data_IF_493255882365
#
_entry.id   IF_493255882365
#
_cell.length_a   1.000
_cell.length_b   1.000
_cell.length_c   1.000
_cell.angle_alpha   90.00
_cell.angle_beta   90.00
_cell.angle_gamma   90.00
#
_symmetry.space_group_name_H-M   'P 1'
#
loop_
_entity.id
_entity.type
_entity.pdbx_description
1 polymer ?
#
# COMPACT_ATOMS: atom_id res chain seq x y z
N UNK A 1 -22.48 -9.23 -10.12
CA UNK A 1 -21.29 -8.96 -9.37
C UNK A 1 -20.30 -8.02 -10.61
N UNK A 2 -20.09 -7.04 -9.96
CA UNK A 2 -19.12 -5.93 -10.73
C UNK A 2 -17.91 -6.41 -11.00
N UNK A 3 -17.36 -5.89 -12.19
CA UNK A 3 -16.13 -6.84 -12.29
C UNK A 3 -14.80 -5.91 -11.28
N UNK A 4 -13.72 -6.74 -11.04
CA UNK A 4 -12.57 -6.25 -10.26
C UNK A 4 -12.16 -4.65 -10.45
N UNK A 5 -12.20 -3.39 -9.70
CA UNK A 5 -11.60 -2.41 -9.82
C UNK A 5 -10.17 -2.70 -10.22
N UNK A 6 -9.48 -2.54 -11.65
CA UNK A 6 -8.20 -2.80 -12.15
C UNK A 6 -8.02 -1.37 -12.30
N UNK A 7 -6.51 -1.24 -11.61
CA UNK A 7 -6.05 0.27 -12.01
C UNK A 7 -4.87 0.25 -13.01
N UNK A 8 -4.21 0.42 -14.08
CA UNK A 8 -3.82 0.45 -15.01
C UNK A 8 -2.84 1.79 -15.14
N UNK A 9 -0.98 1.47 -15.31
CA UNK A 9 -0.19 3.10 -15.27
C UNK A 9 0.60 2.45 -16.47
N UNK A 10 1.39 3.01 -17.02
CA UNK A 10 2.79 2.46 -18.03
C UNK A 10 3.53 1.60 -17.30
N UNK A 11 3.63 1.05 -16.77
CA UNK A 11 4.26 -0.43 -16.45
C UNK A 11 3.79 -0.51 -15.46
N UNK A 12 2.32 -0.92 -14.58
CA UNK A 12 1.57 -1.76 -13.24
C UNK A 12 0.74 -1.69 -14.02
N UNK A 13 0.10 -2.97 -13.53
CA UNK A 13 -1.38 -3.64 -13.40
C UNK A 13 -1.71 -3.64 -11.88
N UNK A 14 -2.72 -2.80 -11.37
CA UNK A 14 -3.01 -3.01 -9.88
C UNK A 14 -4.22 -3.86 -9.81
N UNK A 15 -4.63 -4.64 -9.10
CA UNK A 15 -5.45 -6.28 -9.39
C UNK A 15 -6.01 -6.00 -7.56
N UNK A 16 -7.12 -5.82 -7.49
CA UNK A 16 -7.15 -5.95 -6.20
C UNK A 16 -7.31 -7.47 -5.83
N UNK A 17 -6.80 -7.33 -4.26
CA UNK A 17 -6.22 -8.20 -3.60
C UNK A 17 -6.93 -9.77 -3.19
N UNK A 18 -6.89 -10.75 -3.67
CA UNK A 18 -7.72 -12.31 -4.04
C UNK A 18 -7.24 -13.20 -3.23
N UNK A 19 -7.60 -14.21 -2.37
CA UNK A 19 -7.03 -15.30 -2.15
C UNK A 19 -6.19 -15.72 -2.52
N UNK A 20 -6.34 -16.07 -3.58
CA UNK A 20 -5.82 -17.07 -5.04
C UNK A 20 -3.94 -16.30 -4.44
N UNK A 21 -3.69 -15.11 -4.10
CA UNK A 21 -2.67 -13.90 -3.81
C UNK A 21 -1.59 -14.89 -2.50
N UNK A 22 -2.24 -15.45 -1.53
CA UNK A 22 -1.24 -15.84 -0.51
C UNK A 22 -0.20 -15.98 -0.68
N UNK A 23 0.12 -17.01 -1.57
CA UNK A 23 1.38 -18.17 -1.59
C UNK A 23 2.56 -16.92 -2.19
N UNK A 24 2.38 -16.07 -3.22
CA UNK A 24 2.72 -15.23 -4.11
C UNK A 24 3.35 -14.23 -3.31
N UNK A 25 2.43 -13.21 -2.17
CA UNK A 25 2.50 -12.35 -1.87
C UNK A 25 3.32 -12.70 -0.49
N UNK A 26 3.14 -13.85 -0.21
CA UNK A 26 3.91 -14.16 0.99
C UNK A 26 5.83 -14.11 0.57
N UNK A 27 5.82 -14.99 -0.80
CA UNK A 27 7.46 -14.90 -1.42
C UNK A 27 7.52 -13.64 -1.60
N UNK A 28 6.89 -12.97 -2.16
CA UNK A 28 7.59 -11.25 -2.55
C UNK A 28 7.57 -10.29 -1.42
N UNK A 29 7.15 -10.71 -0.51
CA UNK A 29 7.02 -9.15 0.26
C UNK A 29 7.29 -9.70 2.04
N UNK A 30 6.38 -10.91 2.46
CA UNK A 30 6.55 -11.31 3.61
C UNK A 30 7.61 -11.76 4.14
N UNK A 31 8.08 -12.72 3.37
CA UNK A 31 9.27 -14.14 3.41
C UNK A 31 10.76 -12.98 3.39
N UNK A 32 10.47 -11.73 2.80
CA UNK A 32 11.90 -10.72 2.77
C UNK A 32 11.58 -10.22 4.10
N UNK A 33 12.89 -10.12 5.07
CA UNK A 33 13.23 -9.23 5.90
C UNK A 33 13.55 -7.93 5.71
N UNK A 34 14.62 -7.41 4.64
CA UNK A 34 14.43 -6.39 4.10
C UNK A 34 13.13 -5.17 4.20
N UNK A 35 11.89 -6.15 3.46
CA UNK A 35 11.07 -5.40 3.30
C UNK A 35 9.77 -5.20 4.35
N UNK A 36 10.29 -6.47 4.65
CA UNK A 36 8.97 -6.65 6.04
C UNK A 36 9.04 -6.05 7.54
N UNK A 37 10.13 -5.74 7.62
CA UNK A 37 10.90 -5.18 8.99
C UNK A 37 10.28 -3.46 8.72
N UNK A 38 9.35 -2.88 8.05
CA UNK A 38 8.98 -1.78 7.62
C UNK A 38 7.51 -1.75 7.77
N UNK A 39 7.00 -3.35 7.61
CA UNK A 39 5.62 -3.47 7.57
C UNK A 39 5.14 -3.76 9.28
N UNK A 40 4.03 -3.24 9.66
CA UNK A 40 3.27 -3.81 10.90
C UNK A 40 3.19 -5.54 10.63
N UNK A 41 3.50 -6.14 11.64
CA UNK A 41 4.01 -6.19 12.82
C UNK A 41 5.78 -5.78 13.17
N UNK A 42 6.35 -5.70 11.84
CA UNK A 42 8.14 -5.53 11.77
C UNK A 42 8.67 -6.59 11.99
N UNK A 43 8.16 -7.56 10.21
CA UNK A 43 9.05 -8.33 10.29
C UNK A 43 8.63 -9.30 9.71
N UNK A 44 9.15 -10.61 9.31
CA UNK A 44 8.45 -12.10 8.60
C UNK A 44 7.42 -12.63 9.06
N UNK A 45 6.47 -12.69 8.20
CA UNK A 45 5.31 -13.44 8.68
C UNK A 45 5.29 -14.98 8.29
N UNK A 46 4.27 -16.08 8.96
CA UNK A 46 4.29 -17.00 8.40
C UNK A 46 2.68 -16.95 6.82
N UNK A 47 2.83 -17.88 6.53
CA UNK A 47 2.05 -17.80 5.44
C UNK A 47 0.56 -17.91 5.63
N UNK A 48 0.26 -17.91 6.92
CA UNK A 48 -0.99 -18.75 7.57
C UNK A 48 -1.69 -17.09 8.19
N UNK A 49 -0.61 -16.38 8.52
CA UNK A 49 -0.86 -14.88 8.69
C UNK A 49 -0.76 -13.48 7.84
N UNK A 50 -0.31 -14.41 6.52
CA UNK A 50 -0.33 -13.32 5.52
C UNK A 50 -1.71 -13.76 4.62
N UNK A 51 -2.60 -15.22 4.47
CA UNK A 51 -3.99 -15.63 4.22
C UNK A 51 -4.79 -15.15 5.18
N UNK A 52 -4.52 -14.83 6.08
CA UNK A 52 -5.34 -13.71 7.27
C UNK A 52 -5.82 -12.19 6.99
N UNK A 53 -4.54 -11.90 6.67
CA UNK A 53 -4.29 -10.78 6.55
C UNK A 53 -5.13 -10.29 4.73
N UNK A 54 -5.37 -11.23 3.68
CA UNK A 54 -6.07 -11.29 2.53
C UNK A 54 -7.07 -11.52 3.00
N UNK A 55 -7.96 -12.19 3.87
CA UNK A 55 -9.49 -12.40 4.36
C UNK A 55 -9.58 -10.87 4.54
N UNK A 56 -8.86 -10.80 5.81
CA UNK A 56 -9.35 -8.74 6.25
C UNK A 56 -9.33 -7.86 4.70
N UNK A 57 -8.46 -8.02 4.04
CA UNK A 57 -8.23 -7.19 3.23
C UNK A 57 -9.36 -7.23 1.84
N UNK A 58 -9.81 -8.27 1.92
CA UNK A 58 -11.13 -8.37 0.94
C UNK A 58 -12.55 -8.15 1.56
N UNK A 59 -12.30 -8.47 2.92
CA UNK A 59 -13.96 -7.19 3.82
C UNK A 59 -13.51 -5.99 4.07
N UNK A 60 -12.16 -5.53 4.10
CA UNK A 60 -12.18 -4.29 3.77
C UNK A 60 -12.58 -3.56 2.02
N UNK A 61 -12.56 -4.41 1.29
CA UNK A 61 -13.09 -4.09 0.03
C UNK A 61 -14.53 -3.97 -0.03
N UNK A 62 -15.24 -5.24 0.65
CA UNK A 62 -16.32 -5.02 0.44
C UNK A 62 -17.06 -4.16 1.15
N UNK A 63 -16.77 -3.67 2.60
CA UNK A 63 -16.94 -2.82 2.99
C UNK A 63 -16.55 -1.13 2.87
N UNK A 64 -15.61 -0.65 2.14
CA UNK A 64 -15.58 0.75 1.77
C UNK A 64 -15.27 0.84 -0.05
N UNK A 65 -15.19 0.11 -0.62
CA UNK A 65 -15.00 0.36 -1.90
C UNK A 65 -13.52 0.67 -2.05
N UNK A 66 -12.77 0.71 -1.67
CA UNK A 66 -11.17 0.94 -2.06
C UNK A 66 -10.70 -0.17 -1.11
N UNK A 67 -9.35 -0.34 -1.00
CA UNK A 67 -8.38 -1.57 -0.15
C UNK A 67 -7.16 -1.51 -1.14
N UNK A 68 -5.95 -2.78 -1.21
CA UNK A 68 -5.09 -2.96 -1.20
C UNK A 68 -5.15 -3.74 -2.74
N UNK A 69 -4.49 -3.44 -3.61
CA UNK A 69 -4.03 -3.73 -4.56
C UNK A 69 -2.69 -4.46 -5.10
N UNK A 70 -2.66 -5.89 -5.33
CA UNK A 70 -1.51 -6.61 -6.14
C UNK A 70 -1.11 -5.60 -7.46
N UNK A 71 0.15 -5.30 -7.02
CA UNK A 71 1.09 -4.54 -7.69
C UNK A 71 1.62 -5.58 -9.07
N UNK A 72 1.36 -5.77 -10.12
CA UNK A 72 2.00 -6.40 -11.32
C UNK A 72 2.57 -5.86 -12.23
N UNK A 73 3.83 -6.29 -13.13
CA UNK A 73 3.96 -5.38 -13.99
C UNK A 73 3.50 -6.01 -15.14
N UNK A 74 3.43 -5.50 -16.37
CA UNK A 74 2.88 -5.31 -17.14
C UNK A 74 3.36 -6.12 -18.34
N UNK A 75 4.69 -6.32 -18.42
CA UNK A 75 5.26 -6.95 -18.86
C UNK A 75 5.21 -8.45 -18.79
N UNK A 76 5.82 -9.01 -17.89
CA UNK A 76 5.97 -9.94 -17.09
C UNK A 76 4.62 -10.44 -16.25
N UNK A 77 3.60 -9.74 -15.77
CA UNK A 77 2.62 -10.21 -14.91
C UNK A 77 3.21 -10.46 -13.52
N UNK A 78 4.21 -10.64 -13.34
CA UNK A 78 4.82 -10.70 -12.22
C UNK A 78 4.57 -10.05 -11.06
N UNK A 79 4.27 -10.55 -9.79
CA UNK A 79 3.55 -9.56 -8.82
C UNK A 79 5.17 -9.22 -8.10
N UNK A 80 4.87 -7.44 -8.10
CA UNK A 80 6.15 -6.96 -7.59
C UNK A 80 5.77 -6.21 -6.03
N UNK A 81 4.21 -6.32 -5.74
CA UNK A 81 4.09 -5.75 -4.76
C UNK A 81 2.84 -5.14 -4.25
N UNK A 82 2.47 -4.37 -3.25
CA UNK A 82 1.04 -3.94 -3.30
C UNK A 82 1.33 -2.71 -3.07
N UNK A 83 0.13 -1.88 -3.54
CA UNK A 83 -0.50 -0.42 -2.75
C UNK A 83 -1.68 -0.17 -2.57
N UNK A 84 -2.50 0.95 -1.43
CA UNK A 84 -3.66 0.82 -1.23
C UNK A 84 -3.90 1.79 -0.93
N UNK A 85 -5.63 1.78 0.06
CA UNK A 85 -5.74 2.04 0.46
C UNK A 85 -6.85 1.96 2.43
N UNK A 86 -6.14 1.90 3.36
CA UNK A 86 -7.12 1.47 4.37
C UNK A 86 -7.77 2.44 5.36
N UNK A 87 -9.09 2.49 5.41
CA UNK A 87 -10.01 2.85 6.42
C UNK A 87 -9.32 2.60 7.87
N UNK A 88 -9.81 4.12 8.41
CA UNK A 88 -9.36 4.38 10.19
C UNK A 88 -10.64 5.01 10.52
N UNK A 89 -11.02 4.22 11.75
CA UNK A 89 -12.05 4.82 12.02
C UNK A 89 -12.20 6.03 13.07
N UNK A 90 -11.16 6.57 13.37
CA UNK A 90 -10.84 7.78 13.76
C UNK A 90 -10.00 9.32 13.23
N UNK A 91 -9.87 8.45 11.85
CA UNK A 91 -8.55 9.60 11.42
C UNK A 91 -9.06 8.92 9.63
N UNK A 92 -8.32 10.35 8.82
CA UNK A 92 -8.29 9.76 6.90
C UNK A 92 -7.79 8.86 6.46
N UNK A 93 -8.69 7.96 5.58
CA UNK A 93 -7.88 7.03 5.10
C UNK A 93 -6.18 6.89 4.95
N UNK A 94 -5.32 5.84 5.08
CA UNK A 94 -4.32 5.72 5.26
C UNK A 94 -3.49 5.08 3.97
N UNK A 95 -2.88 5.45 3.19
CA UNK A 95 -1.62 4.90 1.82
C UNK A 95 -1.19 4.22 2.85
N UNK A 96 -0.83 3.26 1.85
CA UNK A 96 0.20 2.06 2.37
C UNK A 96 0.94 1.52 0.89
N UNK A 97 1.73 0.94 1.14
CA UNK A 97 2.61 0.41 -0.19
C UNK A 97 4.15 -0.43 0.80
N UNK A 98 4.30 -1.53 -0.14
CA UNK A 98 5.48 -2.25 -0.09
C UNK A 98 5.97 -3.00 -1.86
N UNK A 99 7.05 -2.90 -2.12
CA UNK A 99 7.51 -3.78 -3.64
C UNK A 99 9.08 -4.32 -2.85
N UNK A 100 8.78 -5.36 -3.87
CA UNK A 100 10.08 -6.32 -3.37
C UNK A 100 11.28 -5.41 -3.58
N UNK A 101 12.44 -6.08 -3.13
CA UNK A 101 13.71 -5.31 -3.19
C UNK A 101 14.00 -5.55 -4.98
N UNK A 102 14.08 -6.32 -5.95
CA UNK A 102 14.34 -6.21 -7.23
C UNK A 102 14.03 -5.20 -7.69
N UNK A 103 12.35 -4.71 -7.16
CA UNK A 103 12.35 -3.14 -8.26
C UNK A 103 12.45 -2.11 -7.86
N UNK A 104 13.21 -2.06 -6.36
CA UNK A 104 13.66 -0.38 -5.93
C UNK A 104 14.20 0.17 -7.00
N UNK A 105 14.11 1.62 -6.36
CA UNK A 105 14.72 2.26 -6.97
C UNK A 105 14.19 2.90 -8.50
N UNK A 106 13.39 2.17 -8.78
CA UNK A 106 12.51 2.03 -10.33
C UNK A 106 11.53 2.96 -10.64
N UNK A 107 10.80 3.94 -9.32
CA UNK A 107 9.76 4.56 -8.89
C UNK A 107 8.30 4.14 -9.35
N UNK A 108 8.56 2.91 -9.40
CA UNK A 108 7.18 2.12 -9.18
C UNK A 108 6.12 2.29 -8.23
N UNK A 109 6.59 2.46 -6.95
CA UNK A 109 6.18 3.18 -5.80
C UNK A 109 5.72 4.22 -6.24
N UNK A 110 6.11 5.20 -6.92
CA UNK A 110 5.19 6.54 -6.39
C UNK A 110 4.34 6.46 -8.11
N UNK A 111 4.62 5.88 -8.80
CA UNK A 111 3.67 5.06 -9.96
C UNK A 111 2.00 4.54 -9.42
N UNK A 112 2.51 3.72 -8.93
CA UNK A 112 1.23 2.79 -7.97
C UNK A 112 0.86 3.74 -7.28
N UNK A 113 0.74 4.78 -6.34
CA UNK A 113 0.50 5.62 -5.19
C UNK A 113 -0.03 6.86 -6.23
N UNK A 114 0.69 7.15 -6.89
CA UNK A 114 -0.08 7.96 -7.47
C UNK A 114 -1.37 7.80 -8.20
N UNK A 115 -1.80 6.22 -9.33
CA UNK A 115 -2.63 5.86 -9.24
C UNK A 115 -3.90 6.01 -8.55
N UNK A 116 -3.34 5.18 -7.32
CA UNK A 116 -3.92 4.80 -6.19
C UNK A 116 -4.89 6.34 -5.75
N UNK A 117 -4.06 7.07 -5.47
CA UNK A 117 -4.35 8.47 -4.78
C UNK A 117 -5.32 9.45 -5.84
N UNK A 118 -5.41 9.01 -7.60
CA UNK A 118 -6.25 9.88 -8.48
C UNK A 118 -7.78 9.09 -7.91
N UNK A 119 -7.68 7.59 -8.15
CA UNK A 119 -9.02 6.84 -7.56
C UNK A 119 -9.80 7.30 -6.07
N UNK A 120 -9.01 7.65 -4.96
CA UNK A 120 -9.30 8.22 -4.00
C UNK A 120 -9.63 9.78 -4.08
N UNK A 121 -9.28 10.46 -4.87
CA UNK A 121 -9.78 12.00 -4.77
C UNK A 121 -10.82 11.89 -5.82
N UNK A 122 -10.50 11.36 -6.99
CA UNK A 122 -11.96 10.98 -8.08
C UNK A 122 -12.79 10.48 -7.78
N UNK A 123 -12.87 9.03 -7.12
CA UNK A 123 -13.94 8.23 -7.41
C UNK A 123 -14.59 8.45 -5.97
N UNK A 124 -13.54 8.33 -4.50
CA UNK A 124 -14.43 8.69 -3.70
C UNK A 124 -14.56 9.70 -2.91
N UNK A 125 -13.99 11.12 -4.12
CA UNK A 125 -14.09 12.20 -3.30
C UNK A 125 -13.64 12.63 -1.59
N UNK A 126 -12.03 11.74 -1.69
CA UNK A 126 -11.75 12.04 -0.37
C UNK A 126 -11.07 13.35 -0.30
N UNK A 127 -11.59 14.22 1.21
CA UNK A 127 -10.64 15.30 1.26
C UNK A 127 -9.40 14.92 1.58
N UNK A 128 -8.81 14.27 2.06
CA UNK A 128 -7.18 13.80 2.23
C UNK A 128 -7.03 12.68 2.59
N UNK A 129 -5.50 12.14 2.71
CA UNK A 129 -4.77 10.91 2.54
C UNK A 129 -4.07 10.89 3.57
N UNK A 130 -3.98 10.10 4.42
CA UNK A 130 -2.69 10.41 5.75
C UNK A 130 -1.80 9.18 5.02
N UNK A 131 -0.36 9.09 5.78
CA UNK A 131 0.73 7.91 5.42
C UNK A 131 1.48 8.17 6.84
N UNK A 132 2.40 6.86 7.37
CA UNK A 132 2.79 6.78 8.58
C UNK A 132 3.87 6.12 8.09
N UNK A 133 5.07 6.67 8.56
CA UNK A 133 6.21 5.70 7.75
C UNK A 133 7.19 5.85 8.92
N UNK A 134 8.40 4.43 9.19
CA UNK A 134 9.13 4.17 9.96
C UNK A 134 10.01 5.65 10.03
N UNK A 135 11.15 6.53 10.88
CA UNK A 135 12.11 7.30 9.97
C UNK A 135 12.70 6.91 9.23
N UNK A 136 13.43 5.40 9.72
CA UNK A 136 14.50 4.88 9.10
C UNK A 136 14.38 4.05 7.57
N UNK A 137 12.96 4.37 7.35
CA UNK A 137 12.45 4.02 6.20
C UNK A 137 12.26 5.37 5.15
N UNK A 138 13.78 5.45 5.01
CA UNK A 138 13.97 7.33 4.33
C UNK A 138 13.43 7.17 2.23
N UNK A 139 13.74 6.02 2.44
CA UNK A 139 13.23 5.68 1.19
C UNK A 139 11.72 5.70 0.73
N UNK A 140 10.82 5.38 1.73
CA UNK A 140 9.77 6.01 1.86
C UNK A 140 9.05 7.05 2.05
N UNK A 141 9.55 7.88 2.55
CA UNK A 141 9.40 9.67 2.90
C UNK A 141 9.82 9.89 1.96
N UNK A 142 10.97 9.65 0.96
CA UNK A 142 11.04 10.27 -0.53
C UNK A 142 9.75 10.14 -1.75
N UNK A 143 9.38 9.34 -1.61
CA UNK A 143 8.10 8.98 -2.27
C UNK A 143 7.00 9.48 -2.32
N UNK A 144 6.83 9.79 -0.71
CA UNK A 144 5.38 10.65 -0.31
C UNK A 144 5.89 12.14 -0.20
N UNK A 145 6.96 12.65 -0.36
CA UNK A 145 7.17 13.87 -0.93
C UNK A 145 7.34 14.19 -2.28
N UNK A 146 7.58 12.94 -3.31
CA UNK A 146 7.44 13.40 -4.26
C UNK A 146 5.78 13.55 -5.24
N UNK A 147 4.92 12.55 -3.92
CA UNK A 147 3.63 13.14 -4.12
C UNK A 147 3.04 13.93 -3.78
N UNK A 148 3.84 15.05 -3.11
CA UNK A 148 3.13 16.65 -2.59
C UNK A 148 2.61 15.94 -0.98
N UNK A 149 2.86 15.04 -0.51
CA UNK A 149 2.61 15.20 1.20
C UNK A 149 3.43 15.92 1.77
N UNK A 150 2.81 16.21 3.13
CA UNK A 150 3.57 17.19 3.65
C UNK A 150 3.36 16.59 5.20
N UNK A 151 4.29 16.69 5.50
CA UNK A 151 5.15 16.01 7.45
C UNK A 151 4.51 16.83 8.24
N UNK A 152 3.45 16.35 9.00
CA UNK A 152 2.95 16.88 10.29
C UNK A 152 3.09 16.50 11.38
N UNK A 153 4.15 16.14 11.61
CA UNK A 153 4.85 15.65 12.70
C UNK A 153 5.22 14.26 13.49
N UNK A 154 4.86 13.64 14.52
CA UNK A 154 4.83 12.17 14.56
C UNK A 154 3.90 12.15 15.40
N UNK A 155 3.49 10.79 15.41
CA UNK A 155 2.39 10.00 15.94
C UNK A 155 3.10 8.69 16.74
N UNK A 156 2.86 7.93 17.95
CA UNK A 156 2.73 7.07 18.08
C UNK A 156 1.87 5.38 17.78
N UNK A 157 2.33 4.75 16.90
CA UNK A 157 1.73 3.73 16.67
C UNK A 157 2.35 2.53 16.79
N UNK A 158 1.98 1.36 17.00
CA UNK A 158 2.61 -0.14 16.60
C UNK A 158 4.02 0.30 17.74
N UNK A 159 3.38 0.73 19.05
CA UNK A 159 5.08 0.45 19.97
C UNK A 159 5.84 1.17 19.15
N UNK A 160 5.93 2.75 18.36
CA UNK A 160 6.97 3.11 18.12
C UNK A 160 6.29 4.39 17.48
N UNK A 161 7.19 5.39 17.12
CA UNK A 161 7.14 6.98 16.63
C UNK A 161 7.02 6.72 15.23
N UNK A 162 6.22 6.89 14.66
CA UNK A 162 6.03 7.38 12.95
C UNK A 162 5.84 8.28 12.40
N UNK A 163 6.79 8.54 11.54
CA UNK A 163 6.64 10.35 10.59
C UNK A 163 5.23 9.64 10.25
N UNK A 164 3.85 11.06 10.27
CA UNK A 164 2.98 11.39 9.98
C UNK A 164 2.75 12.33 8.74
N UNK A 165 2.42 12.17 7.13
CA UNK A 165 2.13 13.03 6.07
C UNK A 165 0.87 12.73 5.74
N UNK A 166 0.58 13.99 5.50
CA UNK A 166 -1.10 14.26 4.69
C UNK A 166 -0.46 14.87 3.50
N UNK A 167 -1.93 14.25 2.64
CA UNK A 167 -1.99 15.33 1.18
C UNK A 167 -3.38 15.66 1.03
N UNK A 168 -3.69 16.71 1.02
CA UNK A 168 -5.02 17.42 0.91
C UNK A 168 -5.16 17.40 -0.66
N UNK A 169 -7.08 17.02 -0.77
CA UNK A 169 -7.10 17.42 -2.20
C UNK A 169 -7.63 18.77 -2.14
N UNK A 170 -7.07 19.69 -2.97
CA UNK A 170 -7.50 20.82 -3.27
C UNK A 170 -8.95 21.11 -4.09
#
# INVERSE_FOLDING_TARGET
MSEPLVLETSRLRLVPIATADAEEWWGTIWSDLDVARYLPPQGILPVEAVRERIRIAMEHWATHGFGIWMLRETRSGSLVGHCGLLANESSDPELVYALCRQVWGRGLATEAAAAVLAYAFDTHNLAQVSAYVFPRNTASSRVLRKLDFHAEGQVRRFQAHLDHFVLRHE
#
